data_IF_464861375310
#
_entry.id   IF_464861375310
#
_cell.length_a   1.000
_cell.length_b   1.000
_cell.length_c   1.000
_cell.angle_alpha   90.00
_cell.angle_beta   90.00
_cell.angle_gamma   90.00
#
_symmetry.space_group_name_H-M   'P 1'
#
loop_
_entity.id
_entity.type
_entity.pdbx_description
1 polymer ?
#
# COMPACT_ATOMS: atom_id res chain seq x y z
N UNK A 1 37.34 46.71 -81.73
CA UNK A 1 37.41 45.37 -81.44
C UNK A 1 36.16 44.84 -81.05
N UNK A 2 35.26 44.53 -82.15
CA UNK A 2 34.02 44.11 -82.08
C UNK A 2 32.71 44.82 -80.98
N UNK A 3 31.97 45.52 -81.31
CA UNK A 3 30.29 45.26 -81.37
C UNK A 3 29.71 44.97 -80.42
N UNK A 4 28.84 45.24 -80.05
CA UNK A 4 27.77 45.59 -78.78
C UNK A 4 26.76 45.07 -78.34
N UNK A 5 25.84 45.52 -77.11
CA UNK A 5 24.31 45.46 -77.13
C UNK A 5 23.60 43.89 -76.91
N UNK A 6 22.70 44.08 -75.65
CA UNK A 6 21.58 44.55 -75.17
C UNK A 6 20.93 43.55 -74.56
N UNK A 7 19.92 44.45 -73.15
CA UNK A 7 19.30 43.98 -72.26
C UNK A 7 18.49 43.04 -72.68
N UNK A 8 17.57 42.00 -71.63
CA UNK A 8 16.57 41.86 -70.86
C UNK A 8 16.21 41.39 -69.36
N UNK A 9 15.74 41.34 -68.87
CA UNK A 9 14.71 41.42 -67.60
C UNK A 9 13.74 39.92 -67.84
N UNK A 10 14.01 38.86 -67.59
CA UNK A 10 12.57 38.13 -67.08
C UNK A 10 12.68 37.39 -65.59
N UNK A 11 11.33 37.58 -64.86
CA UNK A 11 11.25 37.23 -63.34
C UNK A 11 10.60 35.59 -63.72
N UNK A 12 10.80 34.93 -62.73
CA UNK A 12 9.70 33.46 -62.38
C UNK A 12 9.83 32.48 -61.36
N UNK A 13 9.61 33.19 -60.29
CA UNK A 13 9.22 32.21 -59.30
C UNK A 13 10.06 31.19 -58.36
N UNK A 14 10.05 31.67 -57.17
CA UNK A 14 10.58 30.06 -55.78
C UNK A 14 9.65 30.31 -54.93
N UNK A 15 8.48 29.30 -54.92
CA UNK A 15 7.79 29.36 -54.04
C UNK A 15 7.76 28.04 -52.99
N UNK A 16 8.42 27.80 -52.19
CA UNK A 16 8.83 26.41 -51.07
C UNK A 16 8.13 26.52 -50.10
N UNK A 17 6.67 25.84 -50.29
CA UNK A 17 6.52 25.66 -48.97
C UNK A 17 6.55 24.08 -48.12
N UNK A 18 7.38 24.05 -47.60
CA UNK A 18 7.51 23.16 -46.43
C UNK A 18 6.50 22.90 -45.13
N UNK A 19 5.76 21.91 -45.69
CA UNK A 19 4.70 21.37 -44.62
C UNK A 19 5.21 20.04 -44.11
N UNK A 20 5.61 20.80 -42.89
CA UNK A 20 6.10 19.66 -41.68
C UNK A 20 4.95 19.35 -40.93
N UNK A 21 4.25 18.14 -41.38
CA UNK A 21 3.29 17.57 -40.97
C UNK A 21 3.95 16.31 -39.60
N UNK A 22 3.14 16.97 -38.59
CA UNK A 22 4.14 16.11 -37.38
C UNK A 22 2.71 14.93 -37.03
N UNK A 23 3.37 13.86 -37.83
CA UNK A 23 2.56 12.73 -37.32
C UNK A 23 3.23 11.60 -36.16
N UNK A 24 1.67 11.59 -35.19
CA UNK A 24 1.80 11.11 -33.66
C UNK A 24 2.13 9.62 -34.29
N UNK A 25 3.32 9.05 -33.57
CA UNK A 25 3.45 7.70 -34.25
C UNK A 25 2.01 7.05 -33.95
N UNK A 26 1.79 6.10 -34.66
CA UNK A 26 0.46 5.58 -34.21
C UNK A 26 0.99 3.78 -33.41
N UNK A 27 -0.03 3.45 -32.62
CA UNK A 27 0.21 2.58 -31.52
C UNK A 27 0.36 1.25 -32.54
N UNK A 28 1.54 0.33 -32.00
CA UNK A 28 1.64 -0.72 -32.69
C UNK A 28 0.20 -1.64 -32.55
N UNK A 29 -0.01 -2.93 -33.63
CA UNK A 29 -1.11 -3.59 -33.40
C UNK A 29 -1.24 -4.30 -31.72
N UNK A 30 0.40 -4.30 -31.78
CA UNK A 30 0.11 -5.41 -30.03
C UNK A 30 -0.31 -4.21 -28.82
N UNK A 31 0.00 -2.97 -28.94
CA UNK A 31 -0.55 -2.07 -28.22
C UNK A 31 -1.66 -1.58 -28.01
N UNK A 32 -2.46 -1.69 -28.78
CA UNK A 32 -4.08 -1.59 -29.07
C UNK A 32 -4.70 -2.60 -28.67
N UNK A 33 -4.66 -3.86 -28.84
CA UNK A 33 -5.02 -4.92 -28.57
C UNK A 33 -4.65 -5.18 -26.98
N UNK A 34 -3.59 -4.59 -26.65
CA UNK A 34 -3.30 -4.90 -25.28
C UNK A 34 -4.17 -3.57 -24.46
N UNK A 35 -4.61 -2.28 -25.26
CA UNK A 35 -5.36 -1.29 -24.47
C UNK A 35 -6.68 -1.68 -24.57
N UNK A 36 -7.33 -2.38 -25.66
CA UNK A 36 -8.57 -2.57 -25.57
C UNK A 36 -9.02 -4.22 -24.90
N UNK A 37 -8.17 -5.01 -24.60
CA UNK A 37 -8.24 -5.74 -23.14
C UNK A 37 -8.10 -4.91 -22.20
N UNK A 38 -7.33 -4.26 -21.85
CA UNK A 38 -7.47 -3.13 -20.75
C UNK A 38 -8.90 -2.36 -20.15
N UNK A 39 -9.67 -1.80 -21.57
CA UNK A 39 -10.64 -1.05 -21.41
C UNK A 39 -12.06 -2.50 -21.31
N UNK A 40 -12.07 -3.27 -22.33
CA UNK A 40 -12.89 -4.21 -21.50
C UNK A 40 -13.20 -4.99 -20.23
N UNK A 41 -11.67 -5.43 -19.64
CA UNK A 41 -11.76 -5.43 -18.39
C UNK A 41 -11.98 -4.45 -17.49
N UNK A 42 -11.75 -3.21 -17.82
CA UNK A 42 -12.28 -1.92 -16.81
C UNK A 42 -13.97 -2.02 -16.62
N UNK A 43 -14.30 -1.99 -17.68
CA UNK A 43 -15.95 -1.76 -18.36
C UNK A 43 -16.54 -3.39 -17.54
N UNK A 44 -16.36 -4.25 -17.81
CA UNK A 44 -16.22 -5.76 -16.69
C UNK A 44 -16.32 -5.14 -15.66
N UNK A 45 -15.52 -4.71 -15.50
CA UNK A 45 -15.15 -4.41 -13.56
C UNK A 45 -16.62 -3.44 -12.95
N UNK A 46 -16.50 -2.14 -14.09
CA UNK A 46 -17.57 -1.25 -13.65
C UNK A 46 -18.92 -1.78 -13.58
N UNK A 47 -19.47 -2.67 -14.87
CA UNK A 47 -21.15 -3.28 -14.66
C UNK A 47 -20.50 -4.07 -13.60
N UNK A 48 -19.72 -4.80 -12.81
CA UNK A 48 -20.17 -5.73 -11.72
C UNK A 48 -20.26 -5.15 -10.59
N UNK A 49 -19.34 -3.77 -10.70
CA UNK A 49 -19.36 -2.87 -9.53
C UNK A 49 -20.93 -2.06 -9.36
N UNK A 50 -21.53 -1.96 -10.30
CA UNK A 50 -22.81 -1.07 -10.50
C UNK A 50 -23.96 -2.02 -10.28
N UNK A 51 -23.97 -3.76 -10.71
CA UNK A 51 -24.99 -4.57 -10.18
C UNK A 51 -25.07 -4.91 -8.93
N UNK A 52 -23.75 -4.76 -8.58
CA UNK A 52 -23.70 -5.19 -6.88
C UNK A 52 -24.20 -3.60 -6.04
N UNK A 53 -23.62 -2.83 -6.71
CA UNK A 53 -24.73 -1.43 -5.65
C UNK A 53 -26.32 -1.34 -6.03
N UNK A 54 -26.69 -1.91 -7.63
CA UNK A 54 -28.41 -2.06 -7.71
C UNK A 54 -28.88 -3.04 -6.61
N UNK A 55 -28.28 -4.31 -6.34
CA UNK A 55 -28.82 -5.58 -5.49
C UNK A 55 -28.58 -4.81 -4.23
N UNK A 56 -28.01 -3.86 -3.46
CA UNK A 56 -27.79 -3.75 -2.80
C UNK A 56 -28.65 -2.84 -2.56
N UNK A 57 -29.04 -1.65 -3.15
CA UNK A 57 -29.85 -0.82 -3.38
C UNK A 57 -31.33 -1.74 -2.90
N UNK A 58 -31.70 -2.24 -3.59
CA UNK A 58 -32.97 -2.94 -3.98
C UNK A 58 -33.44 -3.79 -2.47
N UNK A 59 -32.23 -4.81 -2.17
CA UNK A 59 -31.91 -4.94 -1.15
C UNK A 59 -32.58 -4.38 0.97
N UNK A 60 -31.88 -3.30 0.13
CA UNK A 60 -31.72 -1.72 1.45
C UNK A 60 -33.36 -1.87 1.60
N UNK A 61 -33.81 -1.40 0.14
CA UNK A 61 -35.90 -1.40 -0.01
C UNK A 61 -36.59 -2.07 0.24
N UNK A 62 -36.36 -3.58 0.38
CA UNK A 62 -37.01 -4.54 1.04
C UNK A 62 -36.94 -4.71 2.23
N UNK A 63 -36.31 -4.33 2.75
CA UNK A 63 -36.05 -4.53 3.97
C UNK A 63 -35.91 -3.30 5.05
N UNK A 64 -36.31 -1.83 4.25
CA UNK A 64 -37.08 -1.19 5.13
C UNK A 64 -38.48 -0.60 4.70
N UNK A 65 -39.35 -1.27 3.18
CA UNK A 65 -40.82 -1.78 3.32
C UNK A 65 -41.37 -2.98 4.17
N UNK A 66 -40.22 -4.18 4.54
CA UNK A 66 -40.42 -4.98 5.64
C UNK A 66 -40.71 -4.65 6.84
N UNK A 67 -39.54 -3.46 7.12
CA UNK A 67 -39.43 -3.11 8.85
C UNK A 67 -40.76 -1.92 8.51
N UNK A 68 -41.28 -1.00 7.50
CA UNK A 68 -42.02 -0.30 7.83
C UNK A 68 -43.75 -1.36 7.79
N UNK A 69 -43.59 -2.08 7.17
CA UNK A 69 -45.21 -3.09 7.42
C UNK A 69 -45.03 -3.83 8.71
N UNK A 70 -43.75 -4.10 8.68
CA UNK A 70 -43.46 -5.03 11.10
C UNK A 70 -44.15 -3.63 11.47
N UNK A 71 -43.78 -2.44 11.63
CA UNK A 71 -43.95 -1.30 12.52
C UNK A 71 -45.23 -1.02 12.30
N UNK A 72 -46.02 -0.83 11.00
CA UNK A 72 -47.48 -0.75 11.52
C UNK A 72 -48.41 -1.93 11.76
N UNK A 73 -47.68 -3.23 11.66
CA UNK A 73 -48.68 -4.40 12.45
C UNK A 73 -48.81 -4.18 13.29
N UNK A 74 -47.88 -3.47 14.71
CA UNK A 74 -47.75 -3.57 15.85
C UNK A 74 -48.73 -2.63 16.77
N UNK A 75 -49.17 -2.81 17.87
CA UNK A 75 -49.58 -1.43 18.76
C UNK A 75 -48.51 -0.30 19.06
N UNK A 76 -49.42 0.80 18.92
CA UNK A 76 -48.48 2.33 19.48
C UNK A 76 -47.57 2.01 20.15
N UNK A 77 -48.03 1.47 21.63
CA UNK A 77 -47.21 0.88 22.77
C UNK A 77 -45.90 0.16 22.19
N UNK A 78 -46.37 -0.90 21.44
CA UNK A 78 -44.74 -1.76 20.94
C UNK A 78 -43.85 -1.57 19.98
N UNK A 79 -44.96 -0.75 19.15
CA UNK A 79 -44.30 0.26 18.37
C UNK A 79 -42.94 0.98 18.73
N UNK A 80 -43.41 1.78 20.23
CA UNK A 80 -42.57 2.94 20.71
C UNK A 80 -41.53 2.31 22.13
N UNK A 81 -41.96 0.62 22.43
CA UNK A 81 -40.77 0.12 23.06
C UNK A 81 -39.83 -0.27 21.85
N UNK A 82 -40.30 -1.11 20.25
CA UNK A 82 -39.14 -1.21 20.08
C UNK A 82 -38.17 -0.61 18.96
N UNK A 83 -38.44 0.83 18.99
CA UNK A 83 -37.91 2.11 18.43
C UNK A 83 -37.07 2.21 19.32
N UNK A 84 -37.11 2.38 20.86
CA UNK A 84 -37.17 2.40 22.35
C UNK A 84 -35.60 1.54 21.90
N UNK A 85 -35.35 0.20 21.95
CA UNK A 85 -34.47 -0.65 22.33
C UNK A 85 -33.74 -0.17 21.14
N UNK A 86 -34.02 -0.16 19.94
CA UNK A 86 -33.31 -0.55 18.30
C UNK A 86 -32.13 0.97 19.12
N UNK A 87 -32.91 1.94 19.56
CA UNK A 87 -31.98 3.16 19.53
C UNK A 87 -31.57 3.21 20.98
N UNK A 88 -31.46 2.34 21.92
CA UNK A 88 -30.74 2.14 22.98
C UNK A 88 -29.63 0.89 22.53
N UNK A 89 -29.67 -0.06 21.53
CA UNK A 89 -28.83 -0.90 21.01
C UNK A 89 -27.62 -0.37 20.14
N UNK A 90 -28.43 0.56 19.74
CA UNK A 90 -27.36 1.78 18.35
C UNK A 90 -26.56 2.38 19.77
N UNK A 91 -26.62 2.90 20.69
CA UNK A 91 -26.01 4.03 21.72
C UNK A 91 -24.99 2.90 22.28
N UNK A 92 -25.30 1.85 23.01
CA UNK A 92 -24.34 0.57 23.24
C UNK A 92 -23.36 0.75 22.11
N UNK A 93 -23.69 0.32 21.17
CA UNK A 93 -22.84 -0.32 19.85
C UNK A 93 -21.85 1.15 19.73
N UNK A 94 -22.54 2.65 19.16
CA UNK A 94 -21.87 3.50 19.27
C UNK A 94 -20.51 3.68 20.39
N UNK A 95 -21.26 3.51 21.72
CA UNK A 95 -20.39 3.99 22.63
C UNK A 95 -19.11 2.29 22.85
N UNK A 96 -19.51 1.11 22.69
CA UNK A 96 -18.50 0.24 22.60
C UNK A 96 -17.35 1.03 21.54
N UNK A 97 -18.19 1.21 20.22
CA UNK A 97 -16.90 1.51 19.36
C UNK A 97 -16.26 2.60 19.62
N UNK A 98 -16.70 3.77 20.31
CA UNK A 98 -15.49 4.45 20.78
C UNK A 98 -14.53 4.05 21.73
N UNK A 99 -14.81 3.43 22.52
CA UNK A 99 -14.02 2.80 23.53
C UNK A 99 -13.22 2.31 23.02
N UNK A 100 -13.49 1.00 22.12
CA UNK A 100 -12.33 0.18 21.45
C UNK A 100 -11.68 1.05 20.77
N UNK A 101 -12.12 2.14 19.90
CA UNK A 101 -11.35 3.23 19.05
C UNK A 101 -10.46 3.66 20.60
N UNK A 102 -10.69 4.58 21.26
CA UNK A 102 -10.15 5.08 22.46
C UNK A 102 -8.72 4.13 22.95
N UNK A 103 -8.83 2.85 23.84
CA UNK A 103 -8.18 1.67 24.07
C UNK A 103 -7.28 1.38 22.89
N UNK A 104 -7.48 1.00 21.94
CA UNK A 104 -6.80 0.90 20.36
C UNK A 104 -5.44 2.36 20.48
N UNK A 105 -6.02 3.48 20.38
CA UNK A 105 -5.18 4.78 20.26
C UNK A 105 -4.05 4.75 21.32
N UNK A 106 -4.30 4.41 22.71
CA UNK A 106 -3.89 4.53 24.06
C UNK A 106 -2.90 3.45 23.92
N UNK A 107 -3.49 1.94 23.70
CA UNK A 107 -2.15 1.16 23.18
C UNK A 107 -1.12 1.41 22.32
N UNK A 108 -1.44 2.16 20.87
CA UNK A 108 -0.50 2.54 20.06
C UNK A 108 0.30 3.47 20.35
N UNK A 109 -0.50 4.48 21.06
CA UNK A 109 0.69 5.63 21.54
C UNK A 109 1.72 4.91 22.83
N UNK A 110 1.15 4.15 23.81
CA UNK A 110 1.93 3.52 24.72
C UNK A 110 3.12 2.81 24.47
N UNK A 111 2.52 1.92 22.76
CA UNK A 111 3.50 1.57 22.53
C UNK A 111 4.68 2.30 21.54
N UNK A 112 4.21 3.46 21.20
CA UNK A 112 5.31 4.29 20.43
C UNK A 112 6.84 4.99 21.31
N UNK A 113 6.14 4.77 22.71
CA UNK A 113 7.09 5.01 23.93
C UNK A 113 7.73 4.11 24.38
N UNK A 114 7.45 2.89 24.45
CA UNK A 114 7.59 1.94 25.35
C UNK A 114 7.96 0.32 24.75
N UNK A 115 7.18 0.52 23.66
CA UNK A 115 6.89 -0.44 22.71
C UNK A 115 8.33 -1.20 22.43
N UNK A 116 8.10 -2.67 21.66
CA UNK A 116 9.18 -3.23 21.24
C UNK A 116 9.13 -2.46 19.05
N UNK A 117 10.55 -1.72 19.33
CA UNK A 117 10.74 -0.80 17.60
C UNK A 117 11.06 -2.33 16.62
N UNK A 118 9.33 -1.55 15.89
CA UNK A 118 10.04 -2.47 14.46
C UNK A 118 10.28 -1.74 13.45
N UNK A 119 11.36 -2.13 12.11
CA UNK A 119 11.60 -1.27 10.85
C UNK A 119 10.88 -1.86 9.91
N UNK A 120 10.24 -0.96 8.94
CA UNK A 120 10.26 -1.60 7.38
C UNK A 120 10.83 -0.87 6.73
N UNK A 121 11.87 -1.47 6.45
CA UNK A 121 13.22 -1.25 5.36
C UNK A 121 12.59 -0.88 4.06
N UNK A 122 11.90 0.00 3.43
CA UNK A 122 11.41 0.46 2.11
C UNK A 122 11.92 0.91 0.88
N UNK A 123 13.66 0.71 1.52
CA UNK A 123 14.69 0.90 0.63
C UNK A 123 15.02 0.11 -0.64
N UNK A 124 13.96 -0.76 -1.49
CA UNK A 124 14.14 -1.57 -2.41
C UNK A 124 13.01 -1.04 -3.59
N UNK A 125 12.52 -0.37 -3.76
CA UNK A 125 11.23 0.10 -4.52
C UNK A 125 11.77 -0.11 -6.09
N UNK A 126 13.28 0.54 -6.01
CA UNK A 126 14.09 -0.43 -7.48
C UNK A 126 13.91 -1.12 -8.33
N UNK A 127 13.83 -2.23 -7.07
CA UNK A 127 13.89 -3.41 -7.26
C UNK A 127 12.52 -4.31 -7.65
N UNK A 128 11.29 -3.36 -7.53
CA UNK A 128 10.05 -3.86 -7.68
C UNK A 128 9.25 -3.57 -8.84
N UNK A 129 8.22 -4.15 -9.21
CA UNK A 129 7.35 -3.91 -10.26
C UNK A 129 6.23 -3.20 -9.54
N UNK A 130 5.15 -2.26 -10.29
CA UNK A 130 4.88 -1.40 -10.08
C UNK A 130 3.59 -2.72 -9.54
N UNK A 131 3.26 -3.49 -9.58
CA UNK A 131 2.51 -4.32 -8.80
C UNK A 131 2.69 -5.37 -7.66
N UNK A 132 4.43 -5.43 -7.82
CA UNK A 132 4.79 -5.81 -6.37
C UNK A 132 4.57 -4.62 -5.39
N UNK A 133 5.17 -3.56 -5.82
CA UNK A 133 4.85 -2.26 -4.97
C UNK A 133 3.72 -2.34 -4.32
N UNK A 134 2.10 -2.30 -5.29
CA UNK A 134 1.09 -2.49 -4.80
C UNK A 134 0.85 -3.49 -3.66
N UNK A 135 1.23 -4.56 -3.89
CA UNK A 135 1.67 -6.02 -2.84
C UNK A 135 2.12 -5.73 -1.83
N UNK A 136 3.23 -5.05 -2.21
CA UNK A 136 4.11 -4.40 -0.48
C UNK A 136 3.25 -3.25 0.18
N UNK A 137 2.78 -2.16 -0.11
CA UNK A 137 1.31 -1.42 -0.04
C UNK A 137 0.50 -2.08 1.12
N UNK A 138 -0.40 -3.08 0.48
CA UNK A 138 -1.21 -4.01 0.83
C UNK A 138 -0.67 -4.67 1.86
N UNK A 139 0.45 -5.24 1.96
CA UNK A 139 1.48 -5.74 3.04
C UNK A 139 1.54 -4.99 4.48
N UNK A 140 2.25 -3.46 4.27
CA UNK A 140 1.91 -2.78 5.17
C UNK A 140 0.40 -2.42 5.90
N UNK A 141 -0.68 -2.29 5.24
CA UNK A 141 -1.42 -2.12 5.65
C UNK A 141 -2.09 -3.21 6.72
N UNK A 142 -1.86 -4.51 6.17
CA UNK A 142 -1.85 -5.73 6.83
C UNK A 142 -1.00 -5.66 8.34
N UNK A 143 0.24 -5.63 8.19
CA UNK A 143 0.89 -4.80 9.52
C UNK A 143 0.13 -3.91 10.61
N UNK A 144 0.37 -3.12 10.09
CA UNK A 144 -1.00 -1.94 10.87
C UNK A 144 -2.08 -2.27 11.43
N UNK A 145 -2.79 -2.99 10.47
CA UNK A 145 -3.90 -3.31 11.04
C UNK A 145 -3.87 -4.45 12.43
N UNK A 146 -3.03 -5.44 11.55
CA UNK A 146 -2.41 -6.24 12.84
C UNK A 146 -2.02 -6.09 14.33
N UNK A 147 -1.04 -4.79 13.98
CA UNK A 147 -0.64 -4.07 14.81
C UNK A 147 -1.33 -3.43 15.95
N UNK A 148 -2.44 -2.85 15.69
CA UNK A 148 -3.44 -2.37 16.38
C UNK A 148 -4.37 -2.75 16.92
N UNK A 149 -4.26 -4.29 16.71
CA UNK A 149 -5.30 -5.19 17.00
C UNK A 149 -4.58 -5.87 18.13
N UNK A 150 -3.13 -6.00 18.40
CA UNK A 150 -2.46 -6.27 18.93
C UNK A 150 -2.93 -5.54 20.76
N UNK A 151 -2.73 -6.93 21.67
CA UNK A 151 -2.81 -6.83 23.24
C UNK A 151 -1.89 -5.60 23.18
N UNK A 152 -0.10 -5.97 22.98
CA UNK A 152 0.95 -5.50 23.12
C UNK A 152 1.43 -5.03 21.76
N UNK A 153 1.35 -3.83 21.21
CA UNK A 153 1.88 -2.94 19.54
C UNK A 153 3.14 -2.98 20.04
N UNK A 154 3.56 -3.59 18.85
CA UNK A 154 4.66 -2.74 18.70
C UNK A 154 4.49 -0.82 18.00
N UNK A 155 6.36 -0.68 18.24
CA UNK A 155 6.63 0.81 17.69
C UNK A 155 6.59 0.32 16.13
N UNK A 156 6.16 0.89 15.24
CA UNK A 156 6.20 0.00 13.85
C UNK A 156 7.13 1.60 13.13
N UNK A 157 7.86 1.94 12.66
CA UNK A 157 8.51 2.37 11.33
C UNK A 157 8.54 2.24 10.10
N UNK A 158 8.26 3.30 9.34
CA UNK A 158 8.53 3.13 7.84
C UNK A 158 9.98 4.44 7.52
N UNK A 159 11.00 3.24 7.09
CA UNK A 159 12.33 3.81 6.66
C UNK A 159 12.62 3.97 5.20
N UNK A 160 13.17 4.81 4.57
CA UNK A 160 13.63 4.59 2.84
C UNK A 160 12.53 4.61 1.98
N UNK A 161 11.22 5.41 2.75
CA UNK A 161 9.72 5.95 1.96
C UNK A 161 10.12 6.89 0.93
N UNK A 162 10.27 6.31 -0.43
CA UNK A 162 10.57 7.42 -1.53
C UNK A 162 9.57 6.60 -2.48
N UNK A 163 9.54 7.78 -3.71
CA UNK A 163 8.95 7.58 -4.82
C UNK A 163 7.87 7.12 -4.99
N UNK A 164 7.76 6.13 -5.85
CA UNK A 164 6.28 5.29 -5.86
C UNK A 164 5.79 4.74 -4.62
N UNK A 165 7.08 4.13 -3.84
CA UNK A 165 6.15 3.78 -2.85
C UNK A 165 5.68 4.67 -1.64
N UNK A 166 6.19 5.77 -1.47
CA UNK A 166 6.04 6.84 -0.61
C UNK A 166 4.26 7.50 -1.42
N UNK A 167 4.15 7.91 -2.99
CA UNK A 167 2.93 8.38 -3.13
C UNK A 167 1.96 7.17 -3.30
N UNK A 168 2.40 5.61 -3.29
CA UNK A 168 1.04 5.13 -3.06
C UNK A 168 0.71 4.74 -1.23
N UNK A 169 1.45 5.12 -0.46
CA UNK A 169 1.01 4.97 0.86
C UNK A 169 0.64 5.90 0.99
N UNK A 170 0.64 7.37 0.82
CA UNK A 170 -0.15 8.87 0.67
C UNK A 170 -1.30 8.61 0.45
N UNK A 171 -2.01 7.82 -0.54
CA UNK A 171 -3.09 7.07 -1.34
C UNK A 171 -3.84 6.44 -0.05
N UNK A 172 -3.31 5.91 0.91
CA UNK A 172 -3.92 4.83 1.73
C UNK A 172 -4.85 5.38 2.85
N UNK A 173 -6.17 5.39 2.91
CA UNK A 173 -7.00 6.22 3.45
C UNK A 173 -6.56 5.89 5.34
N UNK A 174 -6.50 7.13 5.86
CA UNK A 174 -6.25 7.33 6.99
C UNK A 174 -4.87 6.98 7.35
N UNK A 175 -3.85 6.93 6.37
CA UNK A 175 -2.26 6.49 6.42
C UNK A 175 -1.84 8.01 7.21
N UNK A 176 -2.08 9.01 7.28
CA UNK A 176 -1.84 10.19 7.66
C UNK A 176 -1.90 10.38 9.24
N UNK A 177 -3.06 9.24 9.62
CA UNK A 177 -3.64 9.39 10.99
C UNK A 177 -3.00 8.43 11.36
N UNK A 178 -2.16 7.27 11.03
CA UNK A 178 -1.60 5.93 11.85
C UNK A 178 -0.35 6.62 12.70
N UNK A 179 -0.53 5.88 13.56
CA UNK A 179 0.28 5.92 15.05
C UNK A 179 1.47 5.07 15.13
N UNK A 180 2.69 5.39 14.08
CA UNK A 180 3.81 4.68 13.62
C UNK A 180 4.58 6.22 12.75
N UNK A 181 5.81 5.98 12.82
CA UNK A 181 6.80 6.61 12.57
C UNK A 181 7.09 6.56 10.80
N UNK A 182 6.89 7.30 10.16
CA UNK A 182 7.27 7.55 8.94
C UNK A 182 8.62 8.51 8.62
N UNK A 183 9.83 8.01 7.83
CA UNK A 183 11.25 8.57 7.54
C UNK A 183 11.46 8.23 6.11
N UNK A 184 11.48 9.19 5.33
CA UNK A 184 12.23 9.06 4.17
C UNK A 184 13.13 8.42 3.76
N UNK A 185 14.53 8.93 4.52
CA UNK A 185 15.84 8.30 4.85
C UNK A 185 15.73 6.43 5.27
N UNK A 186 16.87 6.04 4.78
CA UNK A 186 17.43 4.89 5.27
C UNK A 186 17.19 4.68 6.55
N UNK A 187 16.90 3.47 6.79
CA UNK A 187 17.33 3.28 8.84
C UNK A 187 18.22 3.33 8.90
N UNK A 188 19.46 3.41 8.44
CA UNK A 188 20.41 3.58 8.93
C UNK A 188 21.09 4.96 9.29
N UNK A 189 20.22 5.72 8.42
CA UNK A 189 20.83 7.39 9.18
C UNK A 189 19.57 7.81 10.25
N UNK A 190 18.52 7.21 9.60
CA UNK A 190 17.32 7.64 10.78
C UNK A 190 17.29 7.02 12.31
N UNK A 191 18.16 6.33 12.03
CA UNK A 191 18.28 5.11 13.49
C UNK A 191 20.08 5.52 13.89
N UNK A 192 20.86 6.43 13.41
CA UNK A 192 22.21 6.21 13.77
C UNK A 192 23.01 6.32 14.87
N UNK A 193 21.85 6.79 15.67
CA UNK A 193 22.03 7.04 17.24
C UNK A 193 22.28 5.28 17.99
N UNK A 194 21.38 4.65 17.29
CA UNK A 194 21.25 3.37 17.96
C UNK A 194 21.27 2.00 17.28
N UNK A 195 22.74 2.53 16.22
CA UNK A 195 23.21 1.53 15.17
C UNK A 195 23.48 0.43 15.38
N UNK A 196 24.23 0.60 17.24
CA UNK A 196 24.70 -0.69 17.80
C UNK A 196 23.06 -1.63 18.21
N UNK A 197 22.08 -1.39 18.21
CA UNK A 197 21.12 -2.14 18.13
C UNK A 197 19.83 -2.49 17.63
N UNK A 198 20.32 -2.02 16.68
CA UNK A 198 20.01 -2.59 15.15
C UNK A 198 20.37 -3.97 14.28
N UNK A 199 19.25 -4.79 14.42
CA UNK A 199 19.02 -6.39 13.91
C UNK A 199 18.28 -6.10 12.61
N UNK A 200 18.80 -6.96 11.75
CA UNK A 200 17.97 -6.83 10.36
C UNK A 200 17.48 -8.97 10.33
N UNK A 201 16.21 -8.31 10.31
CA UNK A 201 15.78 -9.99 10.37
C UNK A 201 15.64 -10.29 8.74
N UNK A 202 16.68 -11.18 8.47
CA UNK A 202 16.62 -12.12 7.21
C UNK A 202 16.67 -13.48 7.49
N UNK A 203 16.07 -14.34 6.52
CA UNK A 203 16.10 -15.76 6.59
C UNK A 203 17.44 -16.01 5.70
N UNK A 204 18.49 -15.66 5.10
CA UNK A 204 19.74 -15.91 5.09
C UNK A 204 20.84 -16.04 5.83
N UNK A 205 20.23 -15.67 7.44
CA UNK A 205 21.45 -15.13 8.85
C UNK A 205 21.70 -16.52 9.10
N UNK A 206 22.26 -16.76 9.54
CA UNK A 206 23.36 -17.94 10.17
C UNK A 206 22.53 -17.77 11.84
N UNK A 207 22.21 -16.36 12.39
CA UNK A 207 22.24 -16.95 14.10
C UNK A 207 20.14 -16.78 13.87
N UNK A 208 20.15 -17.28 14.71
CA UNK A 208 18.47 -17.55 14.92
C UNK A 208 18.02 -16.91 16.34
N UNK A 209 17.09 -15.96 16.03
CA UNK A 209 16.19 -15.50 17.28
C UNK A 209 15.30 -16.31 18.02
N UNK A 210 15.74 -16.31 18.94
CA UNK A 210 14.65 -17.47 19.92
C UNK A 210 13.73 -16.24 21.07
N UNK A 211 13.91 -14.88 21.19
CA UNK A 211 13.20 -13.79 21.83
C UNK A 211 13.90 -12.41 21.48
N UNK A 212 12.90 -11.50 21.87
CA UNK A 212 12.63 -10.27 21.47
C UNK A 212 13.43 -9.46 22.56
N UNK A 213 14.30 -8.64 21.98
CA UNK A 213 15.15 -7.62 23.00
C UNK A 213 14.29 -6.51 22.80
N UNK A 214 13.61 -5.67 23.84
CA UNK A 214 12.96 -4.34 24.06
C UNK A 214 14.16 -3.22 23.68
N UNK A 215 15.80 -3.50 23.82
CA UNK A 215 16.28 -2.48 23.77
C UNK A 215 16.82 -2.71 22.30
N UNK A 216 16.46 -3.81 21.62
CA UNK A 216 16.96 -3.94 19.95
C UNK A 216 16.06 -3.40 19.00
N UNK A 217 16.44 -2.72 18.09
CA UNK A 217 15.84 -2.85 16.35
C UNK A 217 15.12 -3.48 16.02
N UNK A 218 14.46 -3.89 15.73
CA UNK A 218 14.31 -5.26 14.61
C UNK A 218 13.63 -4.89 13.14
N UNK A 219 14.63 -4.80 12.06
CA UNK A 219 14.22 -4.31 10.79
C UNK A 219 13.45 -5.35 9.87
N UNK A 220 12.65 -5.38 8.94
CA UNK A 220 12.27 -6.54 8.13
C UNK A 220 12.09 -5.85 6.73
N UNK A 221 12.88 -6.39 5.95
CA UNK A 221 12.66 -5.99 4.30
C UNK A 221 11.75 -5.46 3.64
N UNK A 222 11.40 -4.63 3.16
CA UNK A 222 9.96 -4.32 2.50
C UNK A 222 10.37 -4.62 1.28
N UNK A 223 9.98 -5.79 1.00
CA UNK A 223 10.59 -5.95 -0.39
C UNK A 223 9.55 -7.39 -0.38
N UNK A 224 8.75 -7.55 -1.60
CA UNK A 224 7.81 -8.39 -2.48
C UNK A 224 8.91 -8.71 -4.19
N UNK A 225 9.64 -9.87 -3.78
CA UNK A 225 10.13 -10.34 -4.86
C UNK A 225 10.12 -11.93 -5.05
N UNK A 226 9.41 -12.44 -4.81
CA UNK A 226 9.06 -13.80 -4.49
C UNK A 226 10.81 -14.55 -3.90
N UNK A 227 11.70 -14.41 -3.82
CA UNK A 227 12.64 -14.19 -3.10
C UNK A 227 13.77 -15.01 -4.79
N UNK A 228 13.47 -14.02 -5.51
CA UNK A 228 14.07 -13.34 -6.46
C UNK A 228 16.03 -12.91 -6.29
N UNK A 229 16.05 -12.05 -5.58
CA UNK A 229 16.81 -11.59 -4.53
C UNK A 229 17.44 -12.11 -3.69
N UNK A 230 18.22 -12.93 -3.52
CA UNK A 230 19.05 -14.29 -3.07
C UNK A 230 19.47 -13.23 -1.90
N UNK A 231 19.80 -13.35 -0.27
CA UNK A 231 20.56 -12.52 0.41
C UNK A 231 20.68 -11.08 0.57
N UNK A 232 19.87 -10.34 -0.18
CA UNK A 232 19.87 -8.73 -0.35
C UNK A 232 19.82 -8.44 0.72
N UNK A 233 19.28 -8.63 2.02
CA UNK A 233 18.85 -8.56 2.92
C UNK A 233 20.08 -8.77 3.93
N UNK A 234 20.40 -9.86 3.83
CA UNK A 234 21.41 -9.94 4.17
C UNK A 234 22.52 -9.41 4.43
N UNK A 235 23.05 -8.97 2.99
CA UNK A 235 24.45 -8.30 1.80
C UNK A 235 24.35 -6.83 2.82
N UNK A 236 23.19 -6.09 2.13
CA UNK A 236 22.73 -5.17 3.05
C UNK A 236 23.68 -4.88 4.27
N UNK A 237 22.59 -5.51 5.49
CA UNK A 237 22.83 -6.02 6.69
C UNK A 237 24.60 -5.99 7.01
N UNK A 238 25.30 -6.75 6.25
CA UNK A 238 26.53 -6.62 6.05
C UNK A 238 27.84 -5.60 6.09
N UNK A 239 26.85 -4.99 5.15
CA UNK A 239 27.46 -3.69 4.39
C UNK A 239 27.81 -1.96 5.35
N UNK A 240 26.36 -2.48 5.82
CA UNK A 240 25.89 -1.50 7.20
C UNK A 240 26.49 -1.63 8.24
N UNK A 241 27.31 -3.18 8.78
CA UNK A 241 28.03 -3.62 9.39
C UNK A 241 26.98 -3.62 11.28
N UNK A 242 25.46 -4.30 10.82
CA UNK A 242 24.94 -4.37 11.87
C UNK A 242 24.56 -6.20 11.70
N UNK A 243 23.96 -6.49 12.71
CA UNK A 243 23.69 -7.51 13.83
C UNK A 243 22.30 -8.14 12.51
N UNK A 244 22.59 -9.86 12.10
CA UNK A 244 21.30 -10.19 11.47
C UNK A 244 21.28 -11.35 11.97
N UNK A 245 19.84 -11.58 12.06
CA UNK A 245 18.98 -13.01 12.38
C UNK A 245 18.41 -13.46 11.84
N UNK A 246 17.86 -15.03 11.90
CA UNK A 246 16.48 -15.24 11.41
C UNK A 246 15.37 -15.75 12.60
N UNK A 247 14.31 -15.70 11.86
CA UNK A 247 12.95 -16.05 12.86
C UNK A 247 13.49 -18.21 13.01
N UNK A 248 13.04 -18.60 14.02
CA UNK A 248 13.28 -19.69 14.37
C UNK A 248 12.19 -20.79 14.13
N UNK A 249 11.75 -20.63 12.50
CA UNK A 249 10.52 -21.05 11.98
C UNK A 249 11.06 -22.35 11.24
N UNK A 250 12.53 -22.74 11.34
CA UNK A 250 12.46 -24.12 11.04
C UNK A 250 12.37 -25.37 11.69
N UNK A 251 12.49 -24.83 13.18
CA UNK A 251 11.86 -25.73 13.96
C UNK A 251 10.70 -26.20 14.22
N UNK A 252 9.73 -25.29 13.96
CA UNK A 252 8.65 -25.43 13.85
C UNK A 252 7.63 -25.36 12.44
N UNK A 253 8.28 -25.32 11.40
CA UNK A 253 7.65 -25.29 10.00
C UNK A 253 8.08 -26.26 9.15
N UNK A 254 7.64 -27.53 9.19
CA UNK A 254 8.22 -28.34 7.40
C UNK A 254 7.37 -27.46 6.28
N UNK A 255 8.39 -26.86 5.80
CA UNK A 255 7.83 -25.95 4.32
C UNK A 255 8.46 -27.03 3.65
N UNK A 256 7.92 -26.79 2.54
CA UNK A 256 8.13 -27.80 0.95
C UNK A 256 8.94 -26.85 0.11
N UNK A 257 9.40 -25.34 0.23
CA UNK A 257 9.95 -24.72 -1.00
C UNK A 257 11.04 -24.11 0.36
N UNK A 258 10.46 -22.76 0.54
CA UNK A 258 11.66 -21.53 0.81
C UNK A 258 11.45 -21.48 2.62
N UNK A 259 11.96 -20.73 3.31
CA UNK A 259 11.60 -20.36 4.74
C UNK A 259 11.54 -18.93 4.37
N UNK A 260 11.43 -18.29 3.13
CA UNK A 260 11.34 -16.88 3.04
C UNK A 260 9.65 -16.33 3.18
N UNK A 261 9.54 -15.86 4.42
CA UNK A 261 8.04 -15.07 4.43
C UNK A 261 7.50 -13.66 3.48
N UNK A 262 6.39 -13.69 3.57
CA UNK A 262 5.76 -11.99 3.56
C UNK A 262 6.59 -11.05 4.62
N UNK A 263 6.18 -9.93 4.62
CA UNK A 263 6.17 -8.58 5.50
C UNK A 263 5.48 -9.07 6.50
N UNK A 264 4.01 -9.17 6.01
CA UNK A 264 3.30 -9.08 6.91
C UNK A 264 2.90 -10.74 7.49
#
# INVERSE_FOLDING_TARGET
>A
MADPDEESRTAASTDGSDTVQNSTPALTKTAQKKLLKQERLAARKAEKKAAEKQRKAEHKEQSRREWDEKLEALSPEEKAKLIESKNEARRERIKREKEEHRMKIERLKKAAEVGQKVVLDLDFGHLMTASEIQSLSQQIMYCYAANSRSANPTHLWLTGCTGEMEARLQNVPGFNNWIIEKENRPYIEALKDHKENLIYLTADAEDVIEELDLKSIYIIGGLVDRNRYKRITMDKANEHGIKAAKLPIGKYLKMSSSQVLTVN
#
